data_IF_034798725754
#
_entry.id   IF_034798725754
#
_cell.length_a   1.000
_cell.length_b   1.000
_cell.length_c   1.000
_cell.angle_alpha   90.00
_cell.angle_beta   90.00
_cell.angle_gamma   90.00
#
_symmetry.space_group_name_H-M   'P 1'
#
loop_
_entity.id
_entity.type
_entity.pdbx_description
1 polymer ?
#
# COMPACT_ATOMS: atom_id res chain seq x y z
N UNK A 1 -0.35 23.02 -8.91
CA UNK A 1 -1.00 21.62 -9.35
C UNK A 1 -2.28 21.91 -8.58
N UNK A 2 -4.12 21.33 -9.38
CA UNK A 2 -4.93 21.23 -9.04
C UNK A 2 -5.34 20.44 -7.78
N UNK A 3 -5.40 21.38 -6.32
CA UNK A 3 -5.80 20.90 -5.08
C UNK A 3 -7.18 19.42 -4.95
N UNK A 4 -7.50 19.43 -6.30
CA UNK A 4 -8.42 18.70 -6.34
C UNK A 4 -7.93 16.73 -6.82
N UNK A 5 -6.69 17.33 -7.14
CA UNK A 5 -5.75 15.72 -7.81
C UNK A 5 -5.02 15.53 -6.66
N UNK A 6 -4.54 16.66 -5.86
CA UNK A 6 -4.28 16.00 -4.33
C UNK A 6 -4.77 15.42 -3.25
N UNK A 7 -5.94 15.77 -3.48
CA UNK A 7 -6.87 15.19 -2.66
C UNK A 7 -7.32 14.38 -3.13
N UNK A 8 -7.76 13.84 -4.19
CA UNK A 8 -8.29 12.65 -4.56
C UNK A 8 -6.96 11.51 -4.17
N UNK A 9 -6.02 12.18 -4.42
CA UNK A 9 -4.19 10.92 -4.09
C UNK A 9 -4.39 10.74 -2.61
N UNK A 10 -4.65 11.54 -2.00
CA UNK A 10 -4.59 11.48 -0.62
C UNK A 10 -5.30 10.46 0.04
N UNK A 11 -6.79 11.21 -0.27
CA UNK A 11 -7.74 10.19 0.10
C UNK A 11 -8.14 8.79 -0.42
N UNK A 12 -7.39 8.31 -1.78
CA UNK A 12 -7.49 7.32 -2.54
C UNK A 12 -6.98 6.31 -2.03
N UNK A 13 -5.26 7.06 -1.31
CA UNK A 13 -4.31 6.09 -0.49
C UNK A 13 -4.97 5.85 0.50
N UNK A 14 -5.03 6.96 1.31
CA UNK A 14 -5.83 6.19 2.57
C UNK A 14 -6.42 5.45 2.78
N UNK A 15 -7.59 5.72 1.89
CA UNK A 15 -8.84 4.48 2.11
C UNK A 15 -8.32 2.89 1.45
N UNK A 16 -7.49 2.93 0.27
CA UNK A 16 -6.91 1.80 -0.36
C UNK A 16 -6.13 1.15 0.82
N UNK A 17 -5.38 1.90 1.17
CA UNK A 17 -4.27 1.10 2.78
C UNK A 17 -5.39 0.87 3.86
N UNK A 18 -6.09 1.50 3.71
CA UNK A 18 -6.94 0.81 5.45
C UNK A 18 -7.94 -0.38 5.00
N UNK A 19 -8.69 -0.69 3.97
CA UNK A 19 -9.20 -1.39 3.34
C UNK A 19 -8.08 -2.46 3.20
N UNK A 20 -7.05 -2.52 2.77
CA UNK A 20 -5.92 -3.82 2.88
C UNK A 20 -5.45 -3.65 3.87
N UNK A 21 -5.44 -2.51 5.11
CA UNK A 21 -5.24 -3.58 6.68
C UNK A 21 -6.34 -4.58 6.66
N UNK A 22 -7.30 -3.74 6.90
CA UNK A 22 -8.56 -4.81 7.54
C UNK A 22 -8.77 -5.84 6.44
N UNK A 23 -8.52 -6.21 5.54
CA UNK A 23 -7.99 -7.60 4.22
C UNK A 23 -7.34 -8.45 5.04
N UNK A 24 -5.66 -8.28 5.61
CA UNK A 24 -4.65 -8.51 6.10
C UNK A 24 -5.30 -9.02 7.38
N UNK A 25 -5.98 -8.03 8.07
CA UNK A 25 -6.13 -8.56 9.43
C UNK A 25 -7.21 -9.91 9.67
N UNK A 26 -7.78 -9.30 8.82
CA UNK A 26 -8.78 -10.57 8.93
C UNK A 26 -8.36 -12.14 8.64
N UNK A 27 -7.56 -12.43 7.47
CA UNK A 27 -6.37 -13.92 8.00
C UNK A 27 -6.88 -14.33 6.98
N UNK A 28 -7.82 -13.75 5.73
CA UNK A 28 -8.94 -14.97 4.77
C UNK A 28 -7.95 -16.01 4.19
N UNK A 29 -6.60 -15.91 4.78
CA UNK A 29 -6.04 -17.25 3.49
C UNK A 29 -5.07 -16.63 2.48
N UNK A 30 -3.90 -17.14 2.52
CA UNK A 30 -2.23 -16.35 1.88
C UNK A 30 -2.65 -16.17 0.61
N UNK A 31 -4.04 -16.63 -0.35
CA UNK A 31 -3.82 -15.83 -1.45
C UNK A 31 -4.36 -14.54 -1.06
N UNK A 32 -5.44 -14.31 -0.65
CA UNK A 32 -6.46 -13.11 0.06
C UNK A 32 -5.79 -11.81 0.27
N UNK A 33 -4.83 -12.52 1.55
CA UNK A 33 -3.53 -11.51 1.99
C UNK A 33 -2.43 -11.23 1.37
N UNK A 34 -1.91 -11.79 -0.01
CA UNK A 34 -1.03 -11.63 -0.92
C UNK A 34 -1.54 -10.23 -1.83
N UNK A 35 -3.17 -10.55 -2.38
CA UNK A 35 -3.90 -9.72 -3.46
C UNK A 35 -4.10 -8.19 -1.84
N UNK A 36 -4.17 -7.89 -0.90
CA UNK A 36 -4.15 -7.19 0.46
C UNK A 36 -2.68 -6.30 -0.02
N UNK A 37 -1.99 -6.74 0.01
CA UNK A 37 -0.27 -6.14 -0.38
C UNK A 37 -0.36 -5.81 -1.49
N UNK A 38 -1.10 -6.46 -2.50
CA UNK A 38 -1.23 -5.62 -3.87
C UNK A 38 -1.65 -4.08 -3.45
N UNK A 39 -3.12 -4.35 -3.32
CA UNK A 39 -3.56 -2.95 -2.87
C UNK A 39 -2.74 -2.09 -1.68
N UNK A 40 -2.21 -2.38 -0.98
CA UNK A 40 -1.15 -1.50 -0.31
C UNK A 40 -0.10 -1.04 -1.57
N UNK A 41 0.73 -1.46 -2.10
CA UNK A 41 0.98 -1.00 -3.40
C UNK A 41 0.23 -0.03 -4.11
N UNK A 42 -0.94 -0.06 -4.64
CA UNK A 42 -1.43 0.79 -4.84
C UNK A 42 -1.44 2.73 -4.30
N UNK A 43 -1.86 2.11 -3.01
CA UNK A 43 -2.01 3.12 -2.29
C UNK A 43 -0.68 3.99 -1.79
N UNK A 44 0.19 2.84 -1.40
CA UNK A 44 1.76 3.70 -1.55
C UNK A 44 1.88 4.37 -2.72
N UNK A 45 2.03 3.88 -4.07
CA UNK A 45 2.51 5.05 -5.08
C UNK A 45 1.49 6.11 -4.92
N UNK A 46 0.17 6.27 -4.65
CA UNK A 46 -0.83 7.46 -4.72
C UNK A 46 -0.19 8.07 -3.47
N UNK A 47 0.19 7.57 -1.77
CA UNK A 47 0.50 8.25 -1.11
C UNK A 47 1.77 8.93 -1.37
N UNK A 48 3.22 8.63 -2.33
CA UNK A 48 4.35 8.61 -2.26
C UNK A 48 4.01 10.01 -3.32
N UNK A 49 3.35 10.06 -4.57
CA UNK A 49 2.80 11.48 -5.43
C UNK A 49 2.09 12.29 -4.59
N UNK A 50 1.48 12.02 -3.70
CA UNK A 50 1.05 13.17 -3.05
C UNK A 50 2.02 13.36 -1.72
N UNK A 51 2.62 12.74 -1.05
CA UNK A 51 3.36 13.34 -0.43
C UNK A 51 4.92 14.21 -1.00
N UNK A 52 5.14 13.66 -1.84
CA UNK A 52 6.04 14.87 -3.41
C UNK A 52 5.32 15.83 -3.78
N UNK A 53 4.05 15.93 -4.12
CA UNK A 53 3.80 17.03 -4.75
C UNK A 53 2.77 18.06 -3.13
N UNK A 54 2.22 17.37 -2.64
CA UNK A 54 2.10 18.50 -1.69
C UNK A 54 2.89 19.30 -0.82
N UNK A 55 2.66 20.57 -0.37
CA UNK A 55 4.00 20.90 0.32
C UNK A 55 4.23 20.43 2.17
N UNK A 56 5.19 20.53 2.48
CA UNK A 56 5.19 20.05 4.11
C UNK A 56 5.00 18.42 3.98
N UNK A 57 4.51 18.08 3.36
CA UNK A 57 4.54 16.49 3.08
C UNK A 57 5.50 15.48 2.93
N UNK A 58 6.42 16.36 2.50
CA UNK A 58 7.49 14.67 1.89
C UNK A 58 7.81 13.69 3.10
N UNK A 59 7.78 13.46 4.21
CA UNK A 59 7.91 12.87 5.07
C UNK A 59 7.00 11.49 4.89
N UNK A 60 5.76 12.00 4.46
CA UNK A 60 4.44 10.60 4.47
C UNK A 60 5.07 9.99 2.99
N UNK A 61 5.60 10.82 2.46
CA UNK A 61 5.76 10.11 0.65
C UNK A 61 7.17 9.41 0.91
N UNK A 62 7.90 9.86 1.89
CA UNK A 62 9.31 8.59 1.76
C UNK A 62 8.71 7.64 3.08
N UNK A 63 7.69 7.89 4.24
CA UNK A 63 7.43 6.70 4.59
C UNK A 63 6.79 5.59 3.49
N UNK A 64 5.85 6.29 2.46
CA UNK A 64 5.36 5.62 1.40
C UNK A 64 6.22 4.64 0.47
N UNK A 65 7.36 5.07 0.37
CA UNK A 65 8.39 4.57 -0.54
C UNK A 65 8.94 3.31 0.27
N UNK A 66 9.27 3.49 1.70
CA UNK A 66 9.48 1.93 2.32
C UNK A 66 8.80 0.96 2.44
N UNK A 67 7.28 1.68 2.64
CA UNK A 67 6.43 1.03 2.75
C UNK A 67 6.17 0.17 1.26
N UNK A 68 5.95 0.49 0.48
CA UNK A 68 6.01 0.23 -1.23
C UNK A 68 7.12 -0.97 -1.26
N UNK A 69 8.30 -1.36 -1.00
CA UNK A 69 9.19 -1.94 -0.95
C UNK A 69 9.01 -3.30 0.06
N UNK A 70 8.35 -2.90 1.05
CA UNK A 70 7.65 -3.84 1.70
C UNK A 70 6.72 -4.43 1.41
N UNK A 71 5.48 -3.89 0.81
CA UNK A 71 4.71 -4.04 0.33
C UNK A 71 4.60 -4.90 -1.27
N UNK A 72 5.64 -4.69 -1.45
CA UNK A 72 6.32 -5.22 -2.83
C UNK A 72 6.69 -6.79 -2.83
N UNK A 73 8.04 -7.21 -1.46
CA UNK A 73 7.73 -8.04 -0.63
C UNK A 73 6.93 -9.19 -0.11
N UNK A 74 5.74 -8.18 0.87
CA UNK A 74 4.65 -9.41 0.56
C UNK A 74 3.56 -9.64 -0.45
N UNK A 75 3.64 -8.61 -1.38
CA UNK A 75 3.18 -9.71 -2.89
C UNK A 75 4.39 -11.03 -3.00
N UNK A 76 5.46 -10.59 -3.09
CA UNK A 76 6.15 -11.67 -3.88
C UNK A 76 6.14 -12.93 -2.44
N UNK A 77 6.07 -12.65 -1.51
CA UNK A 77 5.96 -13.97 -0.35
C UNK A 77 4.53 -14.46 -0.23
N UNK A 78 3.51 -14.08 -0.69
CA UNK A 78 2.73 -14.37 -0.68
C UNK A 78 1.77 -15.14 -1.53
N UNK A 79 2.26 -14.21 -2.28
CA UNK A 79 1.60 -14.50 -4.43
C UNK A 79 2.34 -15.73 -5.03
N UNK A 80 3.62 -14.89 -5.26
CA UNK A 80 5.06 -15.90 -6.04
C UNK A 80 5.35 -16.73 -5.72
N UNK A 81 6.15 -16.62 -4.18
CA UNK A 81 6.79 -17.72 -3.63
C UNK A 81 5.90 -19.08 -2.95
N UNK A 82 6.38 -19.82 -3.68
CA UNK A 82 5.81 -21.58 -3.71
C UNK A 82 6.36 -21.96 -2.09
N UNK A 83 6.81 -21.52 -1.55
CA UNK A 83 6.91 -21.83 0.07
C UNK A 83 5.77 -21.95 0.51
N UNK A 84 4.94 -22.82 0.95
CA UNK A 84 4.38 -22.81 2.10
C UNK A 84 5.24 -22.65 3.33
N UNK A 85 4.67 -22.10 4.53
CA UNK A 85 5.22 -21.88 5.64
C UNK A 85 4.80 -22.77 6.04
N UNK A 86 5.69 -23.67 6.46
CA UNK A 86 5.33 -25.06 7.66
C UNK A 86 4.61 -24.09 8.92
N UNK A 87 2.98 -24.36 8.69
CA UNK A 87 2.86 -24.48 9.90
C UNK A 87 2.93 -24.88 11.15
#
# INVERSE_FOLDING_TARGET
MSDTILTTLQYYGAGAATLAALIVSLNLGRRITGWAFVLFVTSSIALIGWGFLAEDSEGIGWQNVALLVINAVGVWRYLISKHKPRD
#
